data_IF_688759485358
#
_entry.id   IF_688759485358
#
_cell.length_a   1.000
_cell.length_b   1.000
_cell.length_c   1.000
_cell.angle_alpha   90.00
_cell.angle_beta   90.00
_cell.angle_gamma   90.00
#
_symmetry.space_group_name_H-M   'P 1'
#
loop_
_entity.id
_entity.type
_entity.pdbx_description
1 polymer ?
#
# COMPACT_ATOMS: atom_id res chain seq x y z
N UNK A 1 10.39 -21.72 -25.87
CA UNK A 1 9.37 -22.58 -25.87
C UNK A 1 9.30 -23.19 -24.16
N UNK A 2 8.55 -22.43 -23.14
CA UNK A 2 8.56 -23.04 -22.01
C UNK A 2 7.19 -23.42 -21.77
N UNK A 3 7.46 -24.97 -21.35
CA UNK A 3 6.34 -25.98 -21.73
C UNK A 3 6.00 -26.06 -20.07
N UNK A 4 5.57 -25.11 -19.12
CA UNK A 4 5.01 -25.71 -17.78
C UNK A 4 3.86 -26.74 -17.83
N UNK A 5 4.69 -27.49 -17.17
CA UNK A 5 3.58 -28.63 -16.79
C UNK A 5 2.16 -28.52 -16.22
N UNK A 6 1.00 -29.30 -16.67
CA UNK A 6 -0.36 -28.29 -16.18
C UNK A 6 -0.79 -28.67 -14.92
N UNK A 7 -0.27 -29.74 -14.12
CA UNK A 7 0.06 -29.60 -12.81
C UNK A 7 0.31 -28.53 -12.12
N UNK A 8 1.52 -27.52 -12.37
CA UNK A 8 1.90 -26.64 -11.40
C UNK A 8 0.86 -25.18 -11.88
N UNK A 9 0.39 -24.79 -12.81
CA UNK A 9 -0.83 -24.13 -12.00
C UNK A 9 -1.51 -24.58 -11.52
N UNK A 10 -2.49 -25.39 -11.35
CA UNK A 10 -3.13 -25.91 -10.50
C UNK A 10 -2.82 -25.69 -9.33
N UNK A 11 -1.44 -26.09 -8.62
CA UNK A 11 -0.94 -25.87 -7.62
C UNK A 11 -0.62 -24.21 -7.27
N UNK A 12 -0.19 -23.65 -7.89
CA UNK A 12 0.17 -22.67 -8.42
C UNK A 12 -1.36 -21.48 -7.84
N UNK A 13 -2.10 -22.16 -8.49
CA UNK A 13 -3.60 -21.29 -8.31
C UNK A 13 -4.13 -21.57 -6.61
N UNK A 14 -4.67 -22.87 -6.39
CA UNK A 14 -4.70 -23.33 -5.47
C UNK A 14 -4.23 -22.35 -3.84
N UNK A 15 -3.01 -22.39 -3.93
CA UNK A 15 -1.74 -21.37 -2.98
C UNK A 15 -1.81 -19.97 -2.84
N UNK A 16 -2.05 -19.44 -4.17
CA UNK A 16 -3.05 -18.20 -4.27
C UNK A 16 -4.15 -17.90 -4.05
N UNK A 17 -5.17 -18.57 -3.79
CA UNK A 17 -6.56 -18.95 -3.57
C UNK A 17 -6.63 -18.54 -1.66
N UNK A 18 -5.60 -19.47 -1.40
CA UNK A 18 -5.49 -19.99 0.22
C UNK A 18 -4.88 -18.53 1.39
N UNK A 19 -3.96 -18.12 0.23
CA UNK A 19 -3.43 -16.60 0.76
C UNK A 19 -4.30 -15.50 1.10
N UNK A 20 -5.33 -15.41 -0.12
CA UNK A 20 -6.46 -14.40 -0.29
C UNK A 20 -7.61 -14.61 1.02
N UNK A 21 -8.04 -16.03 1.13
CA UNK A 21 -8.94 -16.61 1.69
C UNK A 21 -8.25 -16.20 3.32
N UNK A 22 -6.70 -16.45 3.63
CA UNK A 22 -6.36 -16.18 5.04
C UNK A 22 -6.69 -14.64 5.11
N UNK A 23 -5.84 -14.10 4.02
CA UNK A 23 -5.70 -12.33 4.44
C UNK A 23 -7.42 -12.19 4.78
N UNK A 24 -8.71 -12.21 3.73
CA UNK A 24 -9.75 -11.64 4.46
C UNK A 24 -10.19 -12.18 5.69
N UNK A 25 -9.70 -13.63 5.80
CA UNK A 25 -9.92 -13.57 7.89
C UNK A 25 -9.42 -12.85 8.41
N UNK A 26 -8.00 -12.64 8.01
CA UNK A 26 -7.06 -11.76 9.26
C UNK A 26 -7.39 -10.71 9.25
N UNK A 27 -8.44 -10.04 8.17
CA UNK A 27 -8.71 -8.30 8.14
C UNK A 27 -9.99 -8.43 9.20
N UNK A 28 -10.61 -9.64 8.77
CA UNK A 28 -12.03 -9.17 10.29
C UNK A 28 -11.77 -9.52 11.44
N UNK A 29 -10.49 -9.79 11.62
CA UNK A 29 -10.04 -9.91 13.31
C UNK A 29 -9.26 -8.56 13.52
N UNK A 30 -8.93 -8.20 14.80
CA UNK A 30 -8.21 -7.25 15.61
C UNK A 30 -7.14 -7.00 14.44
N UNK A 31 -6.98 -5.69 14.00
CA UNK A 31 -5.71 -5.08 13.30
C UNK A 31 -4.66 -5.32 13.98
N UNK A 32 -3.20 -5.39 13.52
CA UNK A 32 -2.15 -4.47 14.26
C UNK A 32 -1.83 -3.09 14.47
N UNK A 33 -2.49 -2.68 13.68
CA UNK A 33 -3.00 -0.64 13.98
C UNK A 33 -2.22 -0.16 13.85
N UNK A 34 -2.45 0.84 14.90
CA UNK A 34 -1.01 2.16 14.77
C UNK A 34 0.30 1.21 15.33
N UNK A 35 0.26 0.59 16.16
CA UNK A 35 1.64 0.09 16.88
C UNK A 35 2.30 -0.58 15.65
N UNK A 36 1.82 -1.14 14.67
CA UNK A 36 2.61 -1.57 13.36
C UNK A 36 3.14 -0.57 12.34
N UNK A 37 2.19 0.32 12.34
CA UNK A 37 2.36 1.66 11.17
C UNK A 37 3.39 2.69 12.08
N UNK A 38 3.36 2.84 12.99
CA UNK A 38 4.59 3.50 14.27
C UNK A 38 6.00 3.30 13.92
N UNK A 39 6.10 1.96 13.44
CA UNK A 39 7.67 1.08 12.99
C UNK A 39 7.83 1.85 11.64
N UNK A 40 7.50 2.04 10.93
CA UNK A 40 7.59 3.00 9.52
C UNK A 40 7.13 4.41 9.55
N UNK A 41 6.76 5.14 10.65
CA UNK A 41 6.94 6.35 10.91
C UNK A 41 7.98 7.14 11.17
N UNK A 42 8.28 8.43 10.43
CA UNK A 42 9.23 9.81 10.69
C UNK A 42 9.24 9.84 12.13
N UNK A 43 10.55 9.64 12.81
CA UNK A 43 10.97 10.06 13.94
C UNK A 43 11.41 11.38 14.26
N UNK A 44 11.46 12.36 14.97
CA UNK A 44 9.94 12.39 15.30
C UNK A 44 8.79 12.85 14.46
N UNK A 45 7.66 11.74 14.41
CA UNK A 45 6.44 11.94 13.88
C UNK A 45 5.51 13.16 14.50
N UNK A 46 4.87 14.18 13.24
CA UNK A 46 3.75 15.17 13.72
C UNK A 46 2.79 14.77 13.45
N UNK A 47 2.09 14.70 14.66
CA UNK A 47 0.55 14.21 14.80
C UNK A 47 -0.51 15.62 14.33
N UNK A 48 -1.61 15.62 13.83
CA UNK A 48 -2.72 16.46 14.32
C UNK A 48 -3.04 17.31 15.09
N UNK A 49 -3.35 18.17 15.70
CA UNK A 49 -4.09 19.10 16.75
C UNK A 49 -5.16 18.35 17.16
N UNK A 50 -5.45 18.11 18.48
CA UNK A 50 -6.28 17.15 19.26
C UNK A 50 -7.74 17.66 18.66
N UNK A 51 -7.72 18.77 17.96
CA UNK A 51 -9.15 19.03 16.99
C UNK A 51 -9.13 19.24 16.21
N UNK A 52 -8.05 18.99 15.63
CA UNK A 52 -8.23 19.25 13.91
C UNK A 52 -9.55 18.60 13.36
N UNK A 53 -9.73 18.54 12.55
CA UNK A 53 -10.92 17.91 11.47
C UNK A 53 -10.06 17.77 10.61
N UNK A 54 -10.08 16.44 10.08
CA UNK A 54 -9.33 15.78 9.07
C UNK A 54 -9.64 15.12 7.71
N UNK A 55 -9.54 15.74 6.88
CA UNK A 55 -10.43 15.56 5.48
C UNK A 55 -10.15 14.02 5.11
N UNK A 56 -11.23 12.94 4.83
CA UNK A 56 -11.38 11.54 4.34
C UNK A 56 -10.41 11.76 3.36
N UNK A 57 -9.79 10.51 2.75
CA UNK A 57 -9.32 10.09 1.92
C UNK A 57 -9.08 8.98 2.16
N UNK A 58 -9.20 8.10 0.31
CA UNK A 58 -8.86 6.98 0.92
C UNK A 58 -7.75 6.63 -0.21
N UNK A 59 -7.22 4.93 -0.38
CA UNK A 59 -5.95 4.38 -0.55
C UNK A 59 -6.23 3.13 -1.01
N UNK A 60 -6.09 2.80 -2.47
CA UNK A 60 -6.32 0.99 -2.89
C UNK A 60 -4.60 0.99 -2.74
N UNK A 61 -4.66 -0.29 -1.22
CA UNK A 61 -3.45 -1.48 -1.35
C UNK A 61 -4.24 -2.56 -2.27
N UNK A 62 -4.13 -2.82 -3.26
CA UNK A 62 -4.24 -3.76 -4.38
C UNK A 62 -3.56 -4.85 -4.19
N UNK A 63 -3.92 -6.16 -4.54
CA UNK A 63 -2.75 -7.35 -4.47
C UNK A 63 -3.30 -8.27 -5.80
N UNK A 64 -2.59 -8.56 -6.74
CA UNK A 64 -2.68 -9.34 -7.90
C UNK A 64 -1.64 -10.42 -8.17
N UNK A 65 -2.00 -11.38 -8.68
CA UNK A 65 -0.38 -12.10 -9.29
C UNK A 65 0.12 -12.05 -10.35
N UNK A 66 1.47 -12.47 -10.06
CA UNK A 66 2.44 -11.88 -11.44
C UNK A 66 3.57 -12.36 -11.16
N UNK A 67 3.68 -13.10 -12.22
CA UNK A 67 5.27 -13.96 -12.00
C UNK A 67 5.13 -14.98 -10.93
N UNK A 68 4.28 -15.41 -10.70
CA UNK A 68 3.70 -16.68 -9.89
C UNK A 68 4.27 -15.93 -7.93
N UNK A 69 3.74 -14.46 -7.84
CA UNK A 69 4.01 -14.04 -6.35
C UNK A 69 2.80 -13.11 -6.56
N UNK A 70 2.58 -12.76 -5.39
CA UNK A 70 1.47 -11.32 -5.16
C UNK A 70 2.50 -10.05 -5.28
N UNK A 71 1.61 -9.43 -5.67
CA UNK A 71 2.35 -7.57 -6.40
C UNK A 71 1.58 -6.83 -5.34
N UNK A 72 2.37 -5.68 -5.61
CA UNK A 72 0.95 -4.51 -5.10
C UNK A 72 1.71 -3.32 -5.80
N UNK A 73 0.71 -2.86 -6.58
CA UNK A 73 0.95 -1.60 -7.53
C UNK A 73 1.25 -0.92 -6.79
N UNK A 74 2.31 0.64 -6.76
CA UNK A 74 2.71 1.96 -6.47
C UNK A 74 3.30 2.39 -7.71
N UNK A 75 2.64 3.92 -7.44
CA UNK A 75 2.93 4.84 -8.42
C UNK A 75 4.03 5.64 -7.94
N UNK A 76 4.48 6.16 -8.81
CA UNK A 76 5.76 7.06 -8.90
C UNK A 76 5.23 8.80 -9.14
N UNK A 77 4.74 9.47 -8.49
CA UNK A 77 4.42 10.78 -8.54
C UNK A 77 5.21 11.84 -9.39
N UNK A 78 4.63 11.92 -10.77
CA UNK A 78 5.01 12.43 -11.59
C UNK A 78 5.77 14.36 -11.19
N UNK A 79 6.75 14.92 -12.03
CA UNK A 79 7.52 16.06 -11.47
C UNK A 79 7.20 17.22 -11.98
N UNK A 80 5.97 17.05 -12.52
CA UNK A 80 5.23 18.67 -12.87
C UNK A 80 4.00 19.08 -11.76
N UNK A 81 4.04 18.36 -10.35
CA UNK A 81 3.32 18.16 -9.87
C UNK A 81 4.03 18.92 -8.60
N UNK A 82 3.47 20.11 -8.28
CA UNK A 82 4.01 21.19 -7.77
C UNK A 82 4.64 20.80 -5.91
N UNK A 83 4.20 19.88 -5.32
CA UNK A 83 4.16 18.75 -4.25
C UNK A 83 4.39 17.17 -4.73
N UNK A 84 5.32 16.95 -3.85
CA UNK A 84 5.55 15.33 -3.42
C UNK A 84 5.78 15.06 -4.63
N UNK A 85 6.44 15.59 -5.42
CA UNK A 85 7.26 15.04 -6.61
C UNK A 85 8.03 13.66 -6.43
N UNK A 86 8.62 12.31 -6.96
CA UNK A 86 9.12 11.48 -6.89
C UNK A 86 8.45 10.49 -5.90
N UNK A 87 7.70 11.04 -4.63
CA UNK A 87 7.21 10.35 -3.80
C UNK A 87 6.35 8.74 -4.55
N UNK A 88 6.19 8.01 -3.77
CA UNK A 88 5.53 6.73 -3.92
C UNK A 88 4.87 6.39 -2.93
N UNK A 89 3.45 6.01 -3.81
CA UNK A 89 2.18 5.94 -2.98
C UNK A 89 1.43 4.79 -3.87
N UNK A 90 0.61 4.36 -2.95
CA UNK A 90 -0.91 3.54 -3.37
C UNK A 90 -1.76 4.74 -4.18
N UNK A 91 -2.01 4.13 -5.08
CA UNK A 91 -3.30 4.92 -5.69
C UNK A 91 -4.05 4.95 -4.93
N UNK A 92 -4.56 6.46 -4.78
CA UNK A 92 -5.50 7.36 -3.92
C UNK A 92 -5.55 8.66 -3.80
N UNK A 93 -6.58 9.10 -3.14
CA UNK A 93 -6.96 10.41 -3.30
C UNK A 93 -8.11 11.02 -2.26
N UNK A 94 -8.45 12.41 -2.37
CA UNK A 94 -9.60 12.48 -1.44
C UNK A 94 -11.40 11.73 -1.79
N UNK A 95 -12.17 12.34 -0.90
CA UNK A 95 -13.42 11.68 -1.16
C UNK A 95 -13.60 13.07 -2.09
N UNK A 96 -14.55 12.75 -3.20
CA UNK A 96 -15.36 13.94 -3.67
C UNK A 96 -16.14 14.53 -3.38
N UNK A 97 -16.78 13.39 -3.04
CA UNK A 97 -18.25 13.66 -2.95
C UNK A 97 -19.21 13.23 -1.12
N UNK A 98 -19.48 14.10 -0.60
CA UNK A 98 -20.00 13.50 0.79
C UNK A 98 -20.32 12.11 1.24
N UNK A 99 -20.78 11.66 -0.62
CA UNK A 99 -21.75 10.15 -0.22
C UNK A 99 -20.98 9.30 -0.52
N UNK A 100 -20.26 9.92 -1.06
CA UNK A 100 -18.90 8.80 -1.78
C UNK A 100 -18.51 7.52 -0.27
N UNK A 101 -18.07 6.61 -0.67
CA UNK A 101 -17.70 5.90 0.22
C UNK A 101 -16.22 5.69 0.29
N UNK A 102 -15.39 5.51 1.22
CA UNK A 102 -13.89 4.95 0.56
C UNK A 102 -13.34 4.23 -0.33
N UNK A 103 -14.59 3.36 -0.10
CA UNK A 103 -14.02 1.66 -1.22
C UNK A 103 -14.46 2.64 -2.73
N UNK A 104 -15.68 3.28 -2.93
CA UNK A 104 -15.30 3.75 -4.10
C UNK A 104 -14.82 4.95 -4.33
N UNK A 105 -13.77 5.70 -3.74
CA UNK A 105 -13.03 6.51 -3.59
C UNK A 105 -11.64 5.93 -4.06
N UNK A 106 -11.48 4.71 -2.54
CA UNK A 106 -10.05 4.20 -3.25
C UNK A 106 -10.31 3.47 -5.08
N UNK A 107 -11.55 3.01 -5.37
CA UNK A 107 -11.74 2.30 -6.42
C UNK A 107 -11.37 3.56 -7.74
N UNK A 108 -12.04 4.67 -7.18
CA UNK A 108 -12.35 5.94 -8.49
C UNK A 108 -10.80 6.11 -9.06
N UNK A 109 -10.09 6.54 -7.86
CA UNK A 109 -8.74 6.97 -7.76
C UNK A 109 -7.59 5.77 -8.62
N UNK A 110 -7.56 4.80 -8.60
CA UNK A 110 -7.14 3.60 -8.97
C UNK A 110 -7.47 3.66 -10.45
N UNK A 111 -8.47 3.40 -10.62
CA UNK A 111 -8.91 3.65 -12.47
C UNK A 111 -8.76 5.01 -13.09
N UNK A 112 -8.05 6.03 -12.83
CA UNK A 112 -7.71 7.32 -12.38
C UNK A 112 -6.55 7.06 -12.58
N UNK A 113 -5.69 7.11 -12.10
CA UNK A 113 -4.36 7.00 -11.53
C UNK A 113 -3.46 5.55 -12.75
N UNK A 114 -4.22 4.15 -12.35
CA UNK A 114 -3.48 3.69 -12.78
C UNK A 114 -4.10 2.12 -13.92
N UNK A 115 -5.65 2.79 -14.21
CA UNK A 115 -6.73 1.94 -15.16
C UNK A 115 -7.43 0.99 -14.62
N UNK A 116 -7.16 0.41 -13.30
CA UNK A 116 -7.47 -0.31 -12.99
C UNK A 116 -9.37 -0.37 -12.75
N UNK A 117 -9.93 -1.07 -13.79
CA UNK A 117 -11.25 -0.98 -13.61
C UNK A 117 -12.45 -1.62 -12.33
N UNK A 118 -12.94 -0.51 -11.80
CA UNK A 118 -13.48 -0.87 -10.12
C UNK A 118 -14.38 -2.33 -10.31
N UNK A 119 -14.98 -2.78 -11.33
CA UNK A 119 -15.27 -3.67 -11.26
C UNK A 119 -15.04 -5.46 -11.49
N UNK A 120 -13.26 -4.94 -11.36
CA UNK A 120 -12.62 -5.94 -11.30
C UNK A 120 -11.96 -6.71 -9.95
N UNK A 121 -12.05 -5.34 -9.55
CA UNK A 121 -11.57 -5.81 -7.90
C UNK A 121 -12.38 -6.18 -6.87
N UNK A 122 -11.95 -7.28 -6.61
CA UNK A 122 -12.80 -7.78 -4.92
C UNK A 122 -12.28 -7.33 -4.04
N UNK A 123 -12.88 -6.36 -2.96
CA UNK A 123 -13.11 -5.85 -1.49
C UNK A 123 -12.65 -6.52 -1.11
N UNK A 124 -11.79 -6.82 0.24
CA UNK A 124 -11.63 -7.94 0.49
C UNK A 124 -11.37 -7.34 2.59
N UNK A 125 -11.24 -5.86 2.56
CA UNK A 125 -11.47 -5.62 4.01
C UNK A 125 -10.65 -3.98 4.19
N UNK A 126 -10.10 -3.56 4.87
CA UNK A 126 -9.56 -2.40 5.24
C UNK A 126 -8.36 -2.16 6.51
N UNK A 127 -7.45 -1.36 6.06
CA UNK A 127 -6.34 -1.33 7.43
C UNK A 127 -6.97 0.00 8.32
N UNK A 128 -6.28 0.13 9.35
CA UNK A 128 -6.30 1.49 10.40
C UNK A 128 -5.71 2.70 9.51
N UNK A 129 -6.58 3.68 9.58
CA UNK A 129 -6.89 4.93 9.21
C UNK A 129 -5.20 4.89 9.59
N UNK A 130 -4.61 5.97 8.54
CA UNK A 130 -3.34 6.92 9.08
C UNK A 130 -3.87 8.28 8.81
N UNK A 131 -3.40 8.70 10.19
CA UNK A 131 -3.70 10.44 9.91
C UNK A 131 -2.74 11.16 9.59
N UNK A 132 -2.66 11.90 8.69
CA UNK A 132 -1.40 12.71 8.04
C UNK A 132 -1.77 14.20 7.81
N UNK A 133 -0.68 14.41 9.34
CA UNK A 133 -0.87 15.78 10.06
C UNK A 133 0.15 17.08 9.06
N UNK A 134 0.15 16.81 8.08
CA UNK A 134 1.56 17.41 6.68
C UNK A 134 -0.09 18.09 5.86
N UNK A 135 -0.65 17.10 5.25
CA UNK A 135 -1.69 17.49 4.42
C UNK A 135 -3.53 17.63 5.31
N UNK A 136 -3.56 17.33 6.54
CA UNK A 136 -4.39 17.82 6.98
C UNK A 136 -5.81 16.56 6.82
N UNK A 137 -5.13 15.46 6.65
CA UNK A 137 -5.98 14.00 5.79
C UNK A 137 -5.95 12.84 6.56
N UNK A 138 -7.36 11.93 6.97
CA UNK A 138 -6.97 11.10 7.55
C UNK A 138 -7.30 9.92 6.06
N UNK A 139 -6.23 9.25 5.80
CA UNK A 139 -6.15 8.20 4.92
C UNK A 139 -7.13 6.58 5.33
N UNK A 140 -7.54 6.36 4.75
CA UNK A 140 -8.34 5.15 4.79
C UNK A 140 -7.98 4.18 3.53
N UNK A 141 -7.04 3.29 4.45
CA UNK A 141 -6.04 2.46 3.30
C UNK A 141 -7.64 1.20 3.20
N UNK A 142 -7.97 1.02 1.61
CA UNK A 142 -8.87 -0.59 1.38
C UNK A 142 -7.97 -1.48 0.66
N UNK A 143 -8.58 -2.79 1.10
CA UNK A 143 -7.40 -3.89 0.42
C UNK A 143 -8.80 -4.60 -0.65
N UNK A 144 -8.00 -4.46 -1.41
CA UNK A 144 -9.24 -5.00 -2.93
C UNK A 144 -7.98 -5.78 -3.32
N UNK A 145 -8.14 -7.30 -3.90
CA UNK A 145 -7.89 -8.56 -4.71
C UNK A 145 -8.23 -8.23 -6.09
N UNK A 146 -7.39 -8.63 -7.21
CA UNK A 146 -7.81 -8.88 -8.48
C UNK A 146 -7.33 -10.70 -9.07
N UNK A 147 -8.28 -11.32 -10.08
CA UNK A 147 -7.55 -12.42 -10.05
C UNK A 147 -6.49 -12.65 -10.85
N UNK A 148 -6.27 -11.37 -11.91
CA UNK A 148 -5.49 -12.12 -12.99
C UNK A 148 -4.64 -10.45 -12.59
N UNK A 149 -3.47 -10.40 -13.58
CA UNK A 149 -2.46 -8.78 -13.40
C UNK A 149 -3.25 -8.30 -14.18
N UNK A 150 -3.48 -6.84 -13.70
CA UNK A 150 -4.17 -5.57 -14.74
C UNK A 150 -3.58 -5.12 -15.74
N UNK A 151 -3.85 -4.57 -16.73
CA UNK A 151 -3.22 -4.29 -17.98
C UNK A 151 -3.27 -2.47 -17.46
N UNK A 152 -2.02 -2.71 -16.94
CA UNK A 152 -2.22 -0.62 -15.94
C UNK A 152 -1.79 0.14 -17.43
N UNK A 153 -3.21 1.08 -17.27
CA UNK A 153 -2.71 2.22 -18.11
C UNK A 153 -2.79 3.72 -17.31
N UNK A 154 -1.33 4.19 -17.13
CA UNK A 154 -1.08 5.14 -16.43
C UNK A 154 -1.64 6.70 -16.60
N UNK A 155 -2.25 7.26 -15.81
CA UNK A 155 -2.53 8.51 -16.18
C UNK A 155 -0.95 9.95 -16.12
N UNK A 156 -0.82 9.91 -17.80
CA UNK A 156 0.50 10.56 -18.03
C UNK A 156 1.36 12.10 -16.80
N UNK A 157 0.39 12.77 -16.76
CA UNK A 157 0.26 13.83 -15.93
C UNK A 157 -0.03 13.72 -14.39
N UNK A 158 -0.15 12.28 -13.75
CA UNK A 158 -0.41 11.73 -12.28
C UNK A 158 1.31 11.26 -11.95
N UNK A 159 1.13 10.05 -12.69
CA UNK A 159 1.95 9.19 -12.35
C UNK A 159 3.09 8.75 -13.65
N UNK A 160 4.28 9.03 -12.78
CA UNK A 160 5.25 8.94 -13.65
C UNK A 160 5.82 7.95 -14.38
N UNK A 161 5.58 6.60 -13.18
CA UNK A 161 6.04 5.29 -13.52
C UNK A 161 5.12 4.37 -12.29
N UNK A 162 4.86 2.98 -12.60
CA UNK A 162 4.33 2.39 -12.30
C UNK A 162 5.49 1.35 -11.13
N UNK A 163 5.69 0.69 -9.99
CA UNK A 163 6.20 -0.55 -9.68
C UNK A 163 5.18 -1.19 -8.91
N UNK A 164 5.83 -2.49 -9.70
CA UNK A 164 5.07 -3.32 -9.58
C UNK A 164 5.71 -4.07 -8.05
N UNK A 165 5.83 -4.05 -6.68
CA UNK A 165 6.16 -4.19 -5.76
C UNK A 165 5.55 -5.60 -5.33
N UNK A 166 6.72 -6.69 -5.03
CA UNK A 166 6.06 -7.86 -4.41
C UNK A 166 6.02 -7.96 -3.17
N UNK A 167 4.76 -8.75 -2.65
CA UNK A 167 4.44 -8.27 -0.98
C UNK A 167 5.43 -9.28 -0.19
N UNK A 168 6.21 -10.27 -0.74
CA UNK A 168 7.15 -10.75 0.14
C UNK A 168 7.96 -9.98 0.53
N UNK A 169 8.62 -8.95 0.16
CA UNK A 169 9.57 -8.25 0.13
C UNK A 169 9.26 -7.21 1.39
N UNK A 170 8.37 -6.88 1.91
CA UNK A 170 7.23 -6.21 3.02
C UNK A 170 8.22 -7.50 4.56
N UNK A 171 8.27 -8.79 3.92
CA UNK A 171 8.51 -9.58 5.16
C UNK A 171 10.43 -9.68 5.25
N UNK A 172 11.13 -9.91 4.28
CA UNK A 172 12.40 -10.23 3.70
C UNK A 172 13.58 -9.47 5.29
N UNK A 173 14.17 -10.28 5.26
CA UNK A 173 15.76 -9.50 6.32
C UNK A 173 16.19 -8.37 5.89
N UNK A 174 15.81 -7.40 6.36
CA UNK A 174 16.46 -5.94 6.06
C UNK A 174 16.04 -5.47 5.00
N UNK A 175 14.21 -5.67 4.75
CA UNK A 175 13.16 -4.55 4.02
C UNK A 175 13.34 -3.11 4.11
N UNK A 176 13.43 -2.85 5.71
CA UNK A 176 13.58 -1.63 6.00
C UNK A 176 14.45 -1.12 5.97
N UNK A 177 15.07 0.30 5.12
CA UNK A 177 16.41 1.33 5.47
C UNK A 177 15.81 2.29 6.46
N UNK A 178 16.79 3.06 6.40
CA UNK A 178 16.11 4.35 7.08
C UNK A 178 17.32 5.64 6.87
N UNK A 179 17.29 6.94 6.60
CA UNK A 179 17.67 8.14 6.01
C UNK A 179 17.57 9.05 7.13
N UNK A 180 18.53 9.93 7.71
CA UNK A 180 18.34 11.58 8.01
C UNK A 180 17.70 12.71 6.71
N UNK A 181 16.88 13.02 6.93
CA UNK A 181 15.91 14.23 6.40
C UNK A 181 16.08 15.76 6.81
N UNK A 182 16.59 16.39 6.68
CA UNK A 182 16.22 17.93 7.83
C UNK A 182 14.84 17.93 7.05
N UNK A 183 14.19 18.45 8.27
CA UNK A 183 12.50 19.00 8.41
C UNK A 183 12.34 20.80 6.94
N UNK A 184 12.06 20.66 5.94
CA UNK A 184 11.91 21.96 5.44
C UNK A 184 11.44 23.07 6.45
N UNK A 185 12.29 24.08 6.29
CA UNK A 185 12.01 25.45 7.30
C UNK A 185 12.53 25.08 8.79
N UNK A 186 13.12 24.33 9.38
CA UNK A 186 13.93 24.28 10.16
C UNK A 186 14.90 23.41 10.28
N UNK A 187 16.22 24.29 10.31
CA UNK A 187 17.74 23.74 9.69
C UNK A 187 18.08 22.50 11.11
N UNK A 188 18.01 22.89 12.12
CA UNK A 188 17.70 21.98 12.85
C UNK A 188 17.38 20.55 13.65
N UNK A 189 16.02 20.28 12.78
CA UNK A 189 15.33 19.54 12.77
C UNK A 189 15.80 18.45 12.26
N UNK A 190 15.90 17.28 12.38
CA UNK A 190 16.82 16.31 11.86
C UNK A 190 15.49 15.13 12.25
N UNK A 191 15.15 14.30 11.22
CA UNK A 191 14.13 13.30 11.38
C UNK A 191 14.93 11.98 10.49
N UNK A 192 14.90 10.76 11.73
CA UNK A 192 14.94 9.40 11.11
C UNK A 192 13.68 9.11 10.03
N UNK A 193 13.69 8.50 8.86
CA UNK A 193 12.81 8.42 7.78
C UNK A 193 12.99 6.89 7.27
N UNK A 194 12.23 6.19 8.23
CA UNK A 194 12.60 5.03 7.98
C UNK A 194 11.54 4.18 6.52
N UNK A 195 11.96 3.57 5.25
CA UNK A 195 11.69 3.43 3.97
C UNK A 195 11.91 1.80 3.92
N UNK A 196 11.09 1.34 2.92
CA UNK A 196 11.38 -0.01 2.24
C UNK A 196 11.94 0.18 0.57
N UNK A 197 12.85 0.06 0.36
CA UNK A 197 13.64 -0.01 -0.94
C UNK A 197 12.88 -0.73 -2.14
N UNK A 198 11.70 0.27 -2.98
CA UNK A 198 11.57 -0.62 -4.46
C UNK A 198 12.49 -0.31 -5.75
N UNK A 199 13.45 -1.12 -5.56
CA UNK A 199 14.77 -0.53 -6.71
C UNK A 199 14.89 0.38 -6.78
N UNK A 200 15.76 1.09 -5.88
CA UNK A 200 16.00 2.70 -5.47
C UNK A 200 14.76 3.42 -5.11
N UNK A 201 13.93 3.11 -5.58
CA UNK A 201 13.02 4.24 -4.90
C UNK A 201 12.70 3.97 -3.52
N UNK A 202 12.47 4.68 -2.88
CA UNK A 202 12.14 4.96 -1.43
C UNK A 202 10.66 5.08 -1.21
N UNK A 203 9.90 4.23 -0.41
CA UNK A 203 8.58 3.82 -0.01
C UNK A 203 8.98 4.49 1.70
N UNK A 204 7.98 5.62 1.98
CA UNK A 204 8.39 6.30 3.25
C UNK A 204 6.80 6.88 3.73
N UNK A 205 6.82 7.65 4.26
CA UNK A 205 5.85 8.48 4.87
C UNK A 205 4.53 7.40 5.31
N UNK A 206 3.01 7.90 4.93
CA UNK A 206 1.70 7.70 4.95
C UNK A 206 2.27 5.85 4.36
N UNK A 207 2.67 5.96 3.18
CA UNK A 207 2.39 4.70 2.59
C UNK A 207 3.07 3.51 3.36
N UNK A 208 4.43 3.87 3.63
CA UNK A 208 5.11 2.90 4.50
C UNK A 208 4.40 2.54 5.38
N UNK A 209 3.78 3.27 6.06
CA UNK A 209 2.90 3.05 7.32
C UNK A 209 1.69 2.21 7.19
N UNK A 210 1.20 2.55 5.93
CA UNK A 210 0.25 1.32 5.50
C UNK A 210 0.86 -0.08 5.07
N UNK A 211 1.58 0.06 4.59
CA UNK A 211 2.40 -1.37 4.40
C UNK A 211 3.32 -2.20 5.68
N UNK A 212 3.77 -1.25 6.23
CA UNK A 212 4.24 -1.72 7.45
C UNK A 212 2.98 -2.50 8.31
N UNK A 213 1.36 -2.20 8.66
CA UNK A 213 0.58 -2.92 8.77
C UNK A 213 0.32 -3.64 8.07
N UNK A 214 0.40 -4.12 6.68
CA UNK A 214 0.14 -4.92 6.18
C UNK A 214 0.86 -6.15 5.98
N UNK A 215 2.35 -5.75 6.19
CA UNK A 215 3.64 -6.31 6.43
C UNK A 215 3.40 -7.48 7.90
N UNK A 216 2.84 -6.26 9.21
CA UNK A 216 2.64 -7.29 10.19
C UNK A 216 1.48 -8.18 9.78
N UNK A 217 0.36 -8.26 9.25
CA UNK A 217 -0.46 -8.99 8.93
C UNK A 217 0.09 -10.43 7.55
N UNK A 218 0.86 -10.27 6.61
CA UNK A 218 1.45 -10.97 5.90
C UNK A 218 2.13 -12.06 7.09
N UNK A 219 3.26 -10.93 7.45
CA UNK A 219 3.95 -12.14 8.51
C UNK A 219 3.05 -13.23 9.44
N UNK A 220 2.00 -12.40 10.39
CA UNK A 220 1.34 -13.59 10.77
C UNK A 220 0.84 -15.10 10.07
N UNK A 221 0.42 -14.44 8.81
CA UNK A 221 -0.29 -15.46 7.48
C UNK A 221 1.17 -16.99 7.33
N UNK A 222 2.23 -16.36 7.29
CA UNK A 222 3.92 -16.62 7.09
C UNK A 222 3.87 -17.92 8.05
N UNK A 223 4.16 -17.36 9.24
CA UNK A 223 4.23 -17.98 10.47
C UNK A 223 3.00 -19.03 11.06
N UNK A 224 1.79 -18.16 11.05
CA UNK A 224 0.82 -19.40 10.81
C UNK A 224 0.70 -21.08 9.76
N UNK A 225 0.99 -20.67 8.64
CA UNK A 225 1.25 -21.72 7.57
C UNK A 225 2.90 -22.74 7.91
N UNK A 226 3.74 -21.80 8.67
CA UNK A 226 4.86 -22.73 8.74
C UNK A 226 4.74 -23.79 9.93
N UNK A 227 3.78 -23.31 10.70
CA UNK A 227 3.28 -24.15 12.42
C UNK A 227 2.19 -25.29 11.69
N UNK A 228 1.74 -25.29 10.66
CA UNK A 228 0.89 -26.22 10.10
C UNK A 228 1.63 -27.55 8.96
N UNK A 229 2.89 -26.93 8.82
CA UNK A 229 3.69 -28.29 8.26
C UNK A 229 5.04 -29.26 9.13
#
# INVERSE_FOLDING_TARGET
MNTELPGTEHLRFRQLRHFVDHLRRRLSEPLPGLDAQLRMAPNPRMWPEPRAVLRPAAALLLIYPHDGAWHIPLTVRGATLRHHTGQVSLPGGRLDHPDESVEQAALREAQEEIGVAPNTVEIIGRLTPVPIAVSGHLLQPVVGVVQDRPAFSLAAFEVERLIEFPVARLTEPGAVGSEQRVRPGTPRDVQVIPYFDADGARIWGATAMVLAEFAAIVHDLEEASRARR
#
